data_IF_176868504481
#
_entry.id   IF_176868504481
#
_cell.length_a   1.000
_cell.length_b   1.000
_cell.length_c   1.000
_cell.angle_alpha   90.00
_cell.angle_beta   90.00
_cell.angle_gamma   90.00
#
_symmetry.space_group_name_H-M   'P 1'
#
loop_
_entity.id
_entity.type
_entity.pdbx_description
1 polymer ?
#
# COMPACT_ATOMS: atom_id res chain seq x y z
N UNK A 1 -6.97 -20.65 5.86
CA UNK A 1 -7.21 -20.08 4.38
C UNK A 1 -7.12 -18.43 4.78
N UNK A 2 -6.75 -17.99 2.89
CA UNK A 2 -6.50 -16.20 3.44
C UNK A 2 -8.45 -16.12 3.21
N UNK A 3 -8.73 -14.69 3.99
CA UNK A 3 -9.66 -14.53 3.55
C UNK A 3 -9.47 -12.71 3.59
N UNK A 4 -10.23 -11.99 2.28
CA UNK A 4 -9.64 -10.75 2.59
C UNK A 4 -11.11 -10.20 2.36
N UNK A 5 -11.09 -8.91 3.25
CA UNK A 5 -12.70 -8.21 3.51
C UNK A 5 -12.08 -6.40 3.09
N UNK A 6 -12.87 -5.73 2.57
CA UNK A 6 -13.08 -4.89 2.24
C UNK A 6 -13.70 -3.88 3.21
N UNK A 7 -13.16 -2.96 3.25
CA UNK A 7 -13.42 -2.13 4.94
C UNK A 7 -13.29 -0.85 4.74
N UNK A 8 -13.19 -0.24 5.95
CA UNK A 8 -12.45 1.30 5.49
C UNK A 8 -11.58 1.44 6.80
N UNK A 9 -10.99 2.54 6.90
CA UNK A 9 -10.22 2.83 7.98
C UNK A 9 -10.26 3.07 9.18
N UNK A 10 -11.57 3.06 9.67
CA UNK A 10 -12.53 2.45 11.04
C UNK A 10 -12.14 1.54 11.62
N UNK A 11 -11.62 0.05 10.47
CA UNK A 11 -11.70 -1.49 11.03
C UNK A 11 -10.37 -1.42 11.87
N UNK A 12 -10.99 -1.76 13.64
CA UNK A 12 -9.90 -1.99 14.47
C UNK A 12 -8.68 -2.46 14.08
N UNK A 13 -8.92 -3.99 13.26
CA UNK A 13 -7.65 -4.38 12.89
C UNK A 13 -6.80 -3.96 11.65
N UNK A 14 -6.85 -3.18 11.10
CA UNK A 14 -6.57 -2.58 10.03
C UNK A 14 -5.36 -1.49 11.23
N UNK A 15 -6.54 -0.82 11.86
CA UNK A 15 -5.51 0.31 12.83
C UNK A 15 -4.41 -0.29 13.34
N UNK A 16 -4.71 -1.79 13.85
CA UNK A 16 -3.98 -2.56 15.05
C UNK A 16 -2.88 -2.57 13.69
N UNK A 17 -2.77 -3.04 12.60
CA UNK A 17 -1.80 -3.21 11.48
C UNK A 17 -0.60 -2.37 10.91
N UNK A 18 -1.58 -1.36 10.83
CA UNK A 18 -1.04 0.21 10.68
C UNK A 18 -0.35 0.67 11.72
N UNK A 19 -0.81 0.48 12.95
CA UNK A 19 0.44 0.53 13.57
C UNK A 19 1.64 -0.08 14.36
N UNK A 20 1.92 -1.51 13.72
CA UNK A 20 3.09 -1.92 13.45
C UNK A 20 3.95 -1.81 12.48
N UNK A 21 3.08 -1.05 11.17
CA UNK A 21 4.02 -0.63 10.01
C UNK A 21 4.32 0.79 10.45
N UNK A 22 3.90 1.29 11.24
CA UNK A 22 4.22 2.80 11.66
C UNK A 22 5.91 2.80 12.33
N UNK A 23 5.94 2.05 13.04
CA UNK A 23 6.49 1.52 13.38
C UNK A 23 8.39 1.04 13.22
N UNK A 24 7.63 -0.59 11.68
CA UNK A 24 8.70 -0.57 11.16
C UNK A 24 9.03 0.96 10.59
N UNK A 25 8.53 1.58 9.67
CA UNK A 25 8.66 2.55 9.09
C UNK A 25 9.72 3.81 9.50
N UNK A 26 9.37 3.34 10.85
CA UNK A 26 10.24 4.39 11.98
C UNK A 26 11.46 4.09 11.70
N UNK A 27 11.67 2.98 11.75
CA UNK A 27 13.45 2.05 12.06
C UNK A 27 14.04 2.62 10.33
N UNK A 28 13.04 2.63 9.54
CA UNK A 28 13.80 2.04 8.40
C UNK A 28 14.12 4.00 7.54
N UNK A 29 12.98 3.85 7.65
CA UNK A 29 13.31 5.85 7.38
C UNK A 29 14.39 6.44 7.81
N UNK A 30 14.60 6.13 9.45
CA UNK A 30 16.38 6.94 10.04
C UNK A 30 15.06 8.32 10.34
N UNK A 31 17.05 9.25 9.98
CA UNK A 31 16.67 10.38 10.02
C UNK A 31 15.28 11.23 9.24
N UNK A 32 14.92 10.23 8.43
CA UNK A 32 13.89 11.00 7.29
C UNK A 32 12.45 10.98 7.81
N UNK A 33 12.56 10.18 9.12
CA UNK A 33 11.36 9.52 9.74
C UNK A 33 10.17 10.78 9.72
N UNK A 34 10.64 11.81 10.69
CA UNK A 34 9.57 12.82 10.69
C UNK A 34 9.11 13.49 9.67
N UNK A 35 9.96 13.70 8.48
CA UNK A 35 9.26 14.17 7.13
C UNK A 35 8.67 13.11 6.71
N UNK A 36 8.79 11.98 6.72
CA UNK A 36 7.80 10.95 6.08
C UNK A 36 6.12 10.81 7.17
N UNK A 37 6.97 10.59 8.59
CA UNK A 37 5.51 10.38 9.36
C UNK A 37 4.08 12.03 8.82
N UNK A 38 4.62 12.90 8.89
CA UNK A 38 3.34 14.11 8.19
C UNK A 38 2.48 13.49 7.31
N UNK A 39 3.22 12.71 6.93
CA UNK A 39 2.39 12.11 4.96
C UNK A 39 1.51 10.96 5.37
N UNK A 40 1.84 10.25 6.58
CA UNK A 40 1.52 8.62 6.55
C UNK A 40 0.52 8.75 8.28
N UNK A 41 -0.19 10.36 8.56
CA UNK A 41 -1.16 10.50 9.60
C UNK A 41 -2.44 9.30 9.12
N UNK A 42 -2.64 9.29 10.45
CA UNK A 42 -4.26 7.89 10.44
C UNK A 42 -5.13 9.44 9.59
N UNK A 43 -6.17 8.72 8.48
CA UNK A 43 -6.74 9.74 7.56
C UNK A 43 -7.79 9.38 7.62
N UNK A 44 -8.78 9.52 7.41
CA UNK A 44 -10.57 8.81 6.69
C UNK A 44 -9.97 8.33 5.43
N UNK A 45 -10.10 6.77 5.31
CA UNK A 45 -9.43 6.18 3.50
C UNK A 45 -11.19 5.40 3.72
N UNK A 46 -11.86 5.51 2.91
CA UNK A 46 -12.49 4.58 2.29
C UNK A 46 -12.69 3.30 2.05
N UNK A 47 -11.65 2.85 1.30
CA UNK A 47 -11.21 2.20 0.11
C UNK A 47 -10.09 1.17 0.94
N UNK A 48 -10.45 0.37 2.19
CA UNK A 48 -9.08 -0.66 2.62
C UNK A 48 -9.34 -1.87 2.69
N UNK A 49 -8.61 -2.76 2.10
CA UNK A 49 -8.58 -4.37 2.36
C UNK A 49 -7.84 -4.52 3.47
N UNK A 50 -8.38 -5.78 4.16
CA UNK A 50 -7.77 -6.25 5.41
C UNK A 50 -7.27 -7.62 4.75
N UNK A 51 -6.24 -8.64 4.89
CA UNK A 51 -6.40 -10.07 5.04
C UNK A 51 -6.51 -10.71 6.62
N UNK A 52 -6.93 -12.03 6.49
CA UNK A 52 -7.14 -12.75 7.75
C UNK A 52 -6.73 -14.11 7.33
N UNK A 53 -5.78 -14.63 8.18
CA UNK A 53 -5.72 -15.98 7.96
C UNK A 53 -6.22 -16.82 8.96
N UNK A 54 -7.06 -17.55 8.86
CA UNK A 54 -7.97 -17.67 10.57
C UNK A 54 -8.83 -17.06 10.27
N UNK A 55 -8.55 -16.92 12.19
CA UNK A 55 -9.18 -15.39 12.37
C UNK A 55 -8.09 -14.41 12.30
N UNK A 56 -6.98 -14.60 12.35
CA UNK A 56 -5.61 -13.71 12.12
C UNK A 56 -5.54 -12.83 11.38
N UNK A 57 -5.53 -11.85 11.49
CA UNK A 57 -5.46 -10.74 11.21
C UNK A 57 -3.86 -10.40 10.40
N UNK A 58 -3.89 -10.58 8.98
CA UNK A 58 -2.64 -10.89 8.41
C UNK A 58 -2.38 -10.06 7.09
N UNK A 59 -2.59 -8.80 7.15
CA UNK A 59 -2.18 -7.66 6.57
C UNK A 59 -3.03 -7.20 5.97
N UNK A 60 -2.77 -6.14 5.06
CA UNK A 60 -3.28 -4.98 4.93
C UNK A 60 -3.00 -3.81 3.87
N UNK A 61 -3.75 -2.77 3.07
CA UNK A 61 -3.36 -2.21 2.56
C UNK A 61 -4.61 -1.14 2.11
N UNK A 62 -4.95 -0.47 1.63
CA UNK A 62 -5.59 0.93 1.28
C UNK A 62 -5.23 1.31 -0.30
N UNK A 63 -6.44 2.05 -1.12
CA UNK A 63 -6.22 2.30 -2.07
C UNK A 63 -7.37 4.37 -1.35
N UNK A 64 -6.97 5.54 -1.98
CA UNK A 64 -7.12 6.68 -2.05
C UNK A 64 -7.21 7.09 -3.80
N UNK A 65 -8.15 8.32 -3.48
CA UNK A 65 -8.17 8.95 -5.17
C UNK A 65 -6.42 10.15 -4.81
N UNK A 66 -5.77 10.20 -6.09
CA UNK A 66 -4.57 10.99 -6.17
C UNK A 66 -4.86 12.57 -6.82
N UNK A 67 -4.89 11.57 -8.48
CA UNK A 67 -5.35 12.84 -9.36
C UNK A 67 -6.31 12.11 -10.25
N UNK A 68 -7.04 12.84 -11.78
CA UNK A 68 -7.76 12.47 -12.16
C UNK A 68 -7.43 11.13 -13.01
N UNK A 69 -8.57 9.79 -12.60
CA UNK A 69 -7.99 8.95 -13.06
C UNK A 69 -7.42 8.10 -12.41
N UNK A 70 -6.38 8.47 -11.08
CA UNK A 70 -5.11 7.61 -11.03
C UNK A 70 -6.07 7.48 -9.13
N UNK A 71 -5.73 6.32 -8.88
CA UNK A 71 -5.46 6.73 -7.20
C UNK A 71 -3.98 6.19 -6.50
N UNK A 72 -3.89 6.28 -5.23
CA UNK A 72 -2.89 6.18 -4.53
C UNK A 72 -2.63 4.80 -3.38
N UNK A 73 -2.31 3.83 -3.81
CA UNK A 73 -1.86 2.36 -3.23
C UNK A 73 -0.89 2.96 -1.73
N UNK A 74 -1.59 2.78 -0.34
CA UNK A 74 -1.66 3.35 0.74
C UNK A 74 -1.40 2.38 1.85
N UNK A 75 -0.82 2.11 2.92
CA UNK A 75 -0.62 1.27 4.10
C UNK A 75 -0.47 -0.26 3.74
N UNK A 76 0.35 -0.36 3.07
CA UNK A 76 0.42 -2.40 2.22
C UNK A 76 1.57 -2.21 3.36
N UNK A 77 1.01 -3.61 4.11
CA UNK A 77 1.89 -4.46 5.64
C UNK A 77 1.08 -5.60 5.30
N UNK A 78 2.12 -6.77 5.78
CA UNK A 78 2.13 -7.82 6.18
C UNK A 78 3.15 -8.12 7.29
N UNK A 79 2.16 -8.41 8.33
CA UNK A 79 3.56 -9.13 9.60
C UNK A 79 4.93 -9.64 9.20
N UNK A 80 5.85 -9.67 9.51
CA UNK A 80 7.46 -10.52 9.25
C UNK A 80 6.76 -11.89 9.22
N UNK A 81 6.18 -12.62 10.32
CA UNK A 81 6.16 -14.04 10.32
C UNK A 81 5.08 -14.69 9.58
N UNK A 82 4.29 -13.80 8.69
CA UNK A 82 3.72 -13.97 7.66
C UNK A 82 3.89 -13.62 6.46
N UNK A 83 4.61 -13.39 6.20
CA UNK A 83 5.60 -12.54 4.91
C UNK A 83 5.78 -14.14 3.90
N UNK A 84 5.96 -13.86 2.48
CA UNK A 84 6.35 -15.14 1.80
C UNK A 84 5.33 -16.33 1.32
N UNK A 85 4.01 -15.76 1.99
CA UNK A 85 2.90 -16.67 1.98
C UNK A 85 2.08 -15.88 0.40
N UNK A 86 2.58 -15.14 0.03
CA UNK A 86 1.49 -14.39 -1.45
C UNK A 86 0.02 -13.39 -0.78
N UNK A 87 0.42 -13.18 0.44
CA UNK A 87 -0.74 -12.10 0.96
C UNK A 87 -0.99 -10.70 0.60
N UNK A 88 0.63 -10.42 1.08
CA UNK A 88 0.46 -8.97 -0.05
C UNK A 88 0.21 -9.05 -1.23
N UNK A 89 0.49 -10.25 -2.33
CA UNK A 89 0.15 -10.20 -3.59
C UNK A 89 -0.98 -9.96 -3.53
N UNK A 90 -1.79 -10.71 -2.87
CA UNK A 90 -3.37 -11.00 -3.29
C UNK A 90 -4.18 -9.94 -2.23
N UNK A 91 -3.66 -9.24 -0.92
CA UNK A 91 -4.26 -7.27 -1.00
C UNK A 91 -4.15 -7.03 -2.38
N UNK A 92 -3.06 -6.90 -3.16
CA UNK A 92 -2.60 -5.53 -4.03
C UNK A 92 -3.59 -6.12 -4.93
N UNK A 93 -3.86 -7.31 -5.27
CA UNK A 93 -4.92 -7.69 -6.62
C UNK A 93 -6.44 -7.18 -6.33
N UNK A 94 -6.64 -7.36 -5.33
CA UNK A 94 -8.12 -7.25 -4.98
C UNK A 94 -8.08 -5.51 -4.71
N UNK A 95 -6.93 -4.90 -4.41
CA UNK A 95 -7.38 -3.16 -4.06
C UNK A 95 -6.80 -2.34 -5.70
N UNK A 96 -6.31 -3.32 -6.66
CA UNK A 96 -6.49 -3.22 -8.09
C UNK A 96 -7.93 -3.71 -8.65
N UNK A 97 -8.30 -4.73 -8.35
CA UNK A 97 -9.56 -5.12 -8.69
C UNK A 97 -10.50 -4.10 -8.23
N UNK A 98 -11.01 -3.53 -7.27
CA UNK A 98 -11.39 -2.43 -6.51
C UNK A 98 -11.18 -1.24 -7.31
N UNK A 99 -9.82 -0.84 -7.71
CA UNK A 99 -9.62 0.44 -7.98
C UNK A 99 -10.53 0.61 -9.49
N UNK A 100 -10.34 -0.67 -10.23
CA UNK A 100 -10.94 -0.68 -11.52
C UNK A 100 -12.66 -0.42 -11.18
N UNK A 101 -12.96 -1.36 -10.63
CA UNK A 101 -14.45 -1.09 -10.36
C UNK A 101 -14.91 0.84 -9.91
N UNK A 102 -14.47 0.91 -9.27
CA UNK A 102 -14.26 2.26 -9.01
C UNK A 102 -13.69 3.27 -9.50
N UNK A 103 -13.85 3.05 -11.28
CA UNK A 103 -13.29 3.64 -12.62
C UNK A 103 -11.88 4.47 -12.54
N UNK A 104 -11.37 3.95 -11.43
CA UNK A 104 -9.61 4.54 -12.01
C UNK A 104 -8.57 3.59 -13.03
N UNK A 105 -8.04 4.63 -13.41
CA UNK A 105 -7.52 3.91 -14.58
C UNK A 105 -5.71 3.52 -14.21
N UNK A 106 -5.20 3.68 -13.31
CA UNK A 106 -4.19 3.20 -13.00
C UNK A 106 -4.19 3.30 -11.24
N UNK A 107 -2.89 3.49 -10.73
CA UNK A 107 -2.48 3.02 -9.13
C UNK A 107 -0.99 4.14 -9.40
N UNK A 108 -0.38 4.77 -8.23
CA UNK A 108 0.93 5.00 -7.94
C UNK A 108 0.70 4.91 -6.45
N UNK A 109 2.39 4.38 -6.16
CA UNK A 109 2.58 4.60 -4.83
C UNK A 109 3.89 5.12 -4.69
N UNK A 110 4.21 5.25 -3.68
CA UNK A 110 5.51 5.37 -2.79
C UNK A 110 6.09 4.16 -2.12
N UNK A 111 7.07 3.72 -2.27
CA UNK A 111 8.14 3.05 -1.21
C UNK A 111 9.80 3.80 -0.87
N UNK A 112 10.04 3.12 -0.02
CA UNK A 112 11.34 3.06 0.51
C UNK A 112 12.43 2.50 -0.25
N UNK A 113 13.76 3.30 -0.83
CA UNK A 113 14.85 2.45 -1.16
C UNK A 113 15.76 1.18 -0.21
N UNK A 114 15.16 1.44 1.16
CA UNK A 114 15.45 0.64 2.04
C UNK A 114 14.78 -0.59 1.88
N UNK A 115 13.66 -0.88 1.24
CA UNK A 115 12.26 -1.91 1.21
C UNK A 115 12.25 -2.52 0.02
N UNK A 116 13.89 -3.39 -0.30
CA UNK A 116 13.54 -4.08 -1.81
C UNK A 116 12.47 -5.05 -1.43
N UNK A 117 12.01 -5.98 -1.01
CA UNK A 117 11.09 -6.44 -1.03
C UNK A 117 9.89 -6.11 -1.56
N UNK A 118 9.55 -4.99 -0.51
CA UNK A 118 8.46 -4.40 -1.79
C UNK A 118 8.05 -4.07 -2.69
N UNK A 119 8.86 -3.41 -3.63
CA UNK A 119 10.09 -3.15 -4.45
C UNK A 119 9.73 -4.21 -5.72
N UNK A 120 10.19 -5.50 -5.03
CA UNK A 120 9.80 -6.68 -5.90
C UNK A 120 8.94 -7.30 -5.77
N UNK A 121 8.02 -6.66 -5.22
CA UNK A 121 6.50 -7.55 -4.95
C UNK A 121 5.48 -6.61 -6.38
N UNK A 122 5.94 -5.26 -6.39
CA UNK A 122 4.83 -4.21 -6.73
C UNK A 122 5.75 -4.27 -8.64
N UNK A 123 7.10 -4.50 -8.59
CA UNK A 123 7.71 -5.08 -9.83
C UNK A 123 6.80 -6.17 -10.29
N UNK A 124 7.11 -7.02 -9.57
CA UNK A 124 6.45 -8.44 -10.03
C UNK A 124 5.16 -8.35 -10.59
N UNK A 125 4.44 -7.12 -10.21
CA UNK A 125 3.00 -7.13 -10.35
C UNK A 125 2.44 -6.39 -11.19
N UNK A 126 3.78 -5.67 -11.97
CA UNK A 126 3.79 -4.57 -13.22
C UNK A 126 3.61 -3.37 -12.84
N UNK A 127 3.97 -3.22 -11.78
CA UNK A 127 4.20 -1.80 -11.34
C UNK A 127 5.40 -1.11 -12.24
N UNK A 128 6.07 0.30 -12.25
CA UNK A 128 7.44 0.46 -12.65
C UNK A 128 7.72 1.66 -12.44
N UNK A 129 8.81 2.14 -12.44
CA UNK A 129 9.61 3.42 -11.75
C UNK A 129 9.37 4.76 -12.13
N UNK A 130 8.65 5.37 -11.56
CA UNK A 130 8.47 6.56 -12.21
C UNK A 130 9.04 7.56 -11.51
N UNK A 131 9.53 9.02 -11.85
CA UNK A 131 9.58 10.17 -11.33
C UNK A 131 9.00 10.25 -10.03
N UNK A 132 9.47 10.62 -8.84
CA UNK A 132 8.83 10.69 -7.49
C UNK A 132 7.65 11.92 -7.72
N UNK A 133 6.68 11.58 -7.56
CA UNK A 133 6.19 12.60 -7.57
C UNK A 133 5.42 13.25 -6.43
N UNK A 134 4.09 14.41 -6.39
CA UNK A 134 3.98 15.41 -4.74
C UNK A 134 5.04 15.83 -4.01
N UNK A 135 4.77 15.14 -2.90
CA UNK A 135 5.81 15.29 -1.34
C UNK A 135 7.21 14.42 -1.60
N UNK A 136 6.89 13.55 -2.19
CA UNK A 136 7.98 12.66 -2.65
C UNK A 136 9.26 13.45 -3.17
N UNK A 137 8.84 14.28 -4.52
CA UNK A 137 9.67 14.98 -5.23
C UNK A 137 11.07 15.25 -4.69
N UNK A 138 12.08 15.06 -5.21
CA UNK A 138 13.30 15.38 -4.52
C UNK A 138 14.01 14.57 -3.99
N UNK A 139 12.96 13.57 -2.64
CA UNK A 139 13.55 12.75 -2.05
C UNK A 139 14.18 11.33 -2.38
N UNK A 140 15.34 11.18 -2.25
CA UNK A 140 16.37 10.04 -2.47
C UNK A 140 16.16 8.82 -2.00
N UNK A 141 15.82 8.93 -0.88
CA UNK A 141 14.85 7.41 -0.02
C UNK A 141 13.57 7.13 -0.79
N UNK A 142 12.87 7.81 -1.55
CA UNK A 142 11.69 7.24 -1.69
C UNK A 142 11.86 6.56 -3.50
N UNK A 143 10.91 5.52 -3.68
CA UNK A 143 10.87 5.41 -4.85
C UNK A 143 9.35 5.25 -5.14
N UNK A 144 9.18 5.87 -6.51
CA UNK A 144 7.76 6.36 -6.76
C UNK A 144 7.36 4.94 -7.90
N UNK A 145 6.19 4.53 -7.67
CA UNK A 145 5.87 3.92 -9.13
C UNK A 145 4.44 4.37 -9.45
N UNK A 146 4.37 2.95 -10.98
CA UNK A 146 2.56 3.34 -11.04
C UNK A 146 2.43 1.89 -12.21
N UNK A 147 1.45 1.38 -11.79
CA UNK A 147 0.74 0.70 -12.78
C UNK A 147 -0.60 1.09 -13.32
N UNK A 148 -0.75 0.97 -14.91
CA UNK A 148 -2.38 1.04 -15.48
C UNK A 148 -2.94 -0.36 -15.65
N UNK A 149 -4.18 -0.14 -15.09
CA UNK A 149 -5.07 -1.51 -15.09
C UNK A 149 -5.63 -1.09 -15.87
N UNK A 150 -5.65 -2.17 -16.95
CA UNK A 150 -6.67 -2.46 -18.28
C UNK A 150 -7.80 -2.62 -17.81
N UNK A 151 -8.48 -1.12 -18.71
CA UNK A 151 -9.90 -1.28 -18.74
C UNK A 151 -10.05 -1.86 -19.98
N UNK A 152 -10.93 -3.36 -19.95
CA UNK A 152 -11.18 -3.75 -21.46
C UNK A 152 -12.90 -3.30 -21.44
N UNK A 153 -12.65 -2.72 -22.55
CA UNK A 153 -14.05 -1.56 -22.96
C UNK A 153 -15.01 -2.65 -23.97
#
# INVERSE_FOLDING_TARGET
>A
MLKLIRTDSGNADFKALVHFLDRELQVLDGDDHAYYAQFNKIEAIKNVVVAYWGNVPAGCGAIKPWSEGMCELKRMYVPPDLRRRGIADSILKELERWAGELSFTGLVLETGVAQPEAIGLYRKNGYRTISNYGQYAGMEASVCMQKMIVIQS
#
